data_IF_299502684083
#
_entry.id   IF_299502684083
#
_cell.length_a   1.000
_cell.length_b   1.000
_cell.length_c   1.000
_cell.angle_alpha   90.00
_cell.angle_beta   90.00
_cell.angle_gamma   90.00
#
_symmetry.space_group_name_H-M   'P 1'
#
loop_
_entity.id
_entity.type
_entity.pdbx_description
1 polymer ?
#
# COMPACT_ATOMS: atom_id res chain seq x y z
N UNK A 1 35.81 -6.40 24.43
CA UNK A 1 35.62 -7.66 23.30
C UNK A 1 34.53 -8.51 23.90
N UNK A 2 34.18 -8.73 25.08
CA UNK A 2 33.65 -9.50 25.90
C UNK A 2 31.81 -9.27 25.67
N UNK A 3 32.05 -7.92 25.59
CA UNK A 3 30.25 -7.46 25.28
C UNK A 3 30.89 -7.29 23.65
N UNK A 4 31.19 -7.07 22.98
CA UNK A 4 30.76 -7.66 21.64
C UNK A 4 30.81 -8.86 20.92
N UNK A 5 31.23 -9.91 21.59
CA UNK A 5 30.97 -11.45 21.69
C UNK A 5 29.36 -11.59 22.03
N UNK A 6 29.00 -11.25 23.15
CA UNK A 6 28.08 -11.42 23.79
C UNK A 6 26.84 -11.21 22.86
N UNK A 7 27.27 -9.53 22.61
CA UNK A 7 26.23 -9.27 21.39
C UNK A 7 26.23 -10.08 20.03
N UNK A 8 27.29 -10.74 19.44
CA UNK A 8 27.04 -11.72 18.51
C UNK A 8 26.89 -13.01 18.41
N UNK A 9 27.07 -13.20 19.50
CA UNK A 9 26.02 -14.64 20.52
C UNK A 9 24.69 -14.68 20.63
N UNK A 10 23.99 -13.06 20.76
CA UNK A 10 22.49 -12.56 20.80
C UNK A 10 22.08 -13.00 19.59
N UNK A 11 22.63 -12.23 18.25
CA UNK A 11 22.26 -11.94 17.21
C UNK A 11 22.63 -13.62 16.12
N UNK A 12 23.55 -14.16 17.03
CA UNK A 12 23.75 -16.11 16.07
C UNK A 12 22.28 -16.63 16.61
N UNK A 13 21.93 -16.46 18.26
CA UNK A 13 21.28 -17.47 18.63
C UNK A 13 19.45 -16.67 18.03
N UNK A 14 19.45 -15.34 17.82
CA UNK A 14 18.23 -14.69 17.14
C UNK A 14 17.83 -15.46 15.25
N UNK A 15 19.20 -15.21 14.92
CA UNK A 15 19.63 -15.40 13.34
C UNK A 15 19.07 -17.35 13.56
N UNK A 16 19.51 -18.00 14.11
CA UNK A 16 19.05 -19.52 14.22
C UNK A 16 17.52 -19.38 14.81
N UNK A 17 16.93 -19.05 15.45
CA UNK A 17 15.50 -19.21 16.13
C UNK A 17 14.71 -18.42 14.77
N UNK A 18 15.18 -17.61 14.49
CA UNK A 18 14.49 -16.74 12.39
C UNK A 18 14.73 -18.08 11.38
N UNK A 19 15.77 -18.10 11.49
CA UNK A 19 15.60 -19.50 10.42
C UNK A 19 14.76 -20.61 10.21
N UNK A 20 14.60 -21.20 11.63
CA UNK A 20 13.88 -22.13 11.97
C UNK A 20 12.04 -21.52 11.71
N UNK A 21 11.60 -20.32 12.25
CA UNK A 21 10.31 -19.82 11.72
C UNK A 21 10.28 -19.83 10.78
N UNK A 22 11.55 -19.18 9.78
CA UNK A 22 11.17 -18.78 8.44
C UNK A 22 10.79 -20.15 7.25
N UNK A 23 11.76 -21.22 7.66
CA UNK A 23 11.32 -22.24 7.01
C UNK A 23 9.84 -23.24 7.09
N UNK A 24 9.41 -22.89 8.60
CA UNK A 24 8.05 -23.17 8.52
C UNK A 24 7.18 -22.30 8.11
N UNK A 25 7.22 -21.25 7.75
CA UNK A 25 6.68 -19.95 7.31
C UNK A 25 6.76 -20.49 6.01
N UNK A 26 7.71 -20.55 5.05
CA UNK A 26 7.83 -20.97 3.82
C UNK A 26 7.16 -21.85 3.16
N UNK A 27 7.18 -23.26 4.40
CA UNK A 27 6.91 -24.55 4.12
C UNK A 27 5.19 -24.72 4.27
N UNK A 28 4.71 -23.60 4.91
CA UNK A 28 3.42 -23.40 5.04
C UNK A 28 2.60 -22.25 4.14
N UNK A 29 3.60 -21.91 3.35
CA UNK A 29 3.47 -20.79 2.57
C UNK A 29 3.14 -21.43 0.80
N UNK A 30 3.89 -22.39 0.34
CA UNK A 30 3.93 -23.37 -0.57
C UNK A 30 2.65 -24.39 -0.90
N UNK A 31 2.16 -24.50 0.36
CA UNK A 31 0.80 -25.43 0.70
C UNK A 31 -0.56 -24.44 0.23
N UNK A 32 -0.18 -23.65 1.25
CA UNK A 32 -1.25 -22.63 1.12
C UNK A 32 -1.76 -21.71 -0.21
N UNK A 33 -0.29 -21.38 -0.56
CA UNK A 33 -0.46 -20.45 -2.22
C UNK A 33 -0.66 -21.82 -3.28
N UNK A 34 -0.67 -23.19 -3.11
CA UNK A 34 -1.54 -24.27 -3.47
C UNK A 34 -2.74 -24.06 -3.54
N UNK A 35 -2.93 -24.13 -2.48
CA UNK A 35 -4.54 -24.58 -2.51
C UNK A 35 -5.39 -22.99 -2.75
N UNK A 36 -4.31 -21.90 -2.44
CA UNK A 36 -5.21 -20.73 -3.14
C UNK A 36 -5.40 -20.53 -4.42
N UNK A 37 -4.42 -21.18 -5.25
CA UNK A 37 -4.38 -21.52 -6.47
C UNK A 37 -5.36 -22.31 -6.98
N UNK A 38 -5.96 -22.72 -6.18
CA UNK A 38 -7.24 -24.26 -6.65
C UNK A 38 -8.59 -23.60 -5.93
N UNK A 39 -8.73 -22.25 -5.54
CA UNK A 39 -9.54 -22.03 -4.30
C UNK A 39 -10.99 -22.19 -4.78
N UNK A 40 -11.36 -22.68 -6.03
CA UNK A 40 -12.55 -22.62 -6.91
C UNK A 40 -12.90 -24.23 -6.74
N UNK A 41 -11.95 -24.80 -6.50
CA UNK A 41 -12.02 -26.11 -6.23
C UNK A 41 -12.45 -26.59 -4.70
N UNK A 42 -12.73 -25.96 -4.02
CA UNK A 42 -12.82 -25.99 -2.62
C UNK A 42 -14.17 -25.60 -2.20
N UNK A 43 -15.02 -26.54 -0.87
CA UNK A 43 -15.75 -26.23 -0.51
C UNK A 43 -16.03 -24.49 -0.08
N UNK A 44 -17.08 -23.77 -0.04
CA UNK A 44 -17.24 -22.45 0.39
C UNK A 44 -16.48 -22.42 1.48
N UNK A 45 -16.65 -23.38 2.63
CA UNK A 45 -16.38 -22.81 4.26
C UNK A 45 -14.62 -22.76 4.14
N UNK A 46 -14.21 -23.92 3.27
CA UNK A 46 -12.91 -24.11 3.04
C UNK A 46 -11.81 -22.95 2.21
N UNK A 47 -12.76 -22.18 0.89
CA UNK A 47 -12.17 -21.26 0.59
C UNK A 47 -11.98 -19.78 1.11
N UNK A 48 -12.70 -19.76 2.06
CA UNK A 48 -12.80 -18.70 3.17
C UNK A 48 -11.73 -18.84 4.07
N UNK A 49 -11.59 -19.80 4.63
CA UNK A 49 -10.04 -20.14 5.48
C UNK A 49 -8.98 -20.26 4.80
N UNK A 50 -9.17 -20.58 3.78
CA UNK A 50 -8.03 -20.57 3.01
C UNK A 50 -7.17 -19.26 2.30
N UNK A 51 -8.37 -18.53 1.97
CA UNK A 51 -7.97 -16.98 1.95
C UNK A 51 -7.39 -16.47 3.20
N UNK A 52 -8.37 -16.62 4.68
CA UNK A 52 -7.37 -15.94 5.78
C UNK A 52 -6.37 -16.19 6.09
N UNK A 53 -6.09 -17.79 5.95
CA UNK A 53 -5.08 -18.26 5.88
C UNK A 53 -3.79 -17.81 4.95
N UNK A 54 -4.06 -17.73 3.82
CA UNK A 54 -3.12 -17.06 2.89
C UNK A 54 -2.53 -15.72 2.86
N UNK A 55 -3.64 -14.82 3.37
CA UNK A 55 -3.64 -13.25 3.74
C UNK A 55 -2.58 -13.36 5.37
N UNK A 56 -2.81 -14.39 6.16
CA UNK A 56 -1.99 -14.43 7.48
C UNK A 56 -0.62 -14.46 7.05
N UNK A 57 -0.42 -15.85 6.35
CA UNK A 57 1.14 -16.13 6.01
C UNK A 57 1.66 -14.85 5.08
N UNK A 58 0.87 -14.14 4.22
CA UNK A 58 1.69 -12.97 3.46
C UNK A 58 1.89 -11.94 4.21
N UNK A 59 1.33 -11.53 5.28
CA UNK A 59 1.48 -10.59 6.51
C UNK A 59 2.76 -11.37 7.44
N UNK A 60 2.98 -12.45 7.43
CA UNK A 60 3.66 -12.93 8.27
C UNK A 60 5.61 -12.68 7.15
N UNK A 61 5.38 -12.93 5.73
CA UNK A 61 6.48 -12.89 5.38
C UNK A 61 6.73 -11.35 4.85
N UNK A 62 5.83 -10.68 5.06
CA UNK A 62 6.30 -9.38 4.84
C UNK A 62 6.83 -9.04 6.22
N UNK A 63 6.17 -9.27 7.46
CA UNK A 63 7.05 -8.94 8.43
C UNK A 63 8.82 -9.59 8.45
N UNK A 64 8.99 -10.80 7.89
CA UNK A 64 10.34 -11.26 8.30
C UNK A 64 10.88 -10.61 7.09
N UNK A 65 10.57 -9.58 5.77
CA UNK A 65 11.45 -9.39 4.66
C UNK A 65 12.12 -8.01 5.32
N UNK A 66 10.92 -7.44 6.31
CA UNK A 66 10.85 -5.96 6.73
C UNK A 66 12.22 -6.22 8.02
N UNK A 67 12.06 -7.09 8.58
CA UNK A 67 13.23 -7.65 9.96
C UNK A 67 14.67 -8.45 8.78
N UNK A 68 14.57 -8.96 8.00
CA UNK A 68 15.89 -9.30 7.18
C UNK A 68 16.55 -7.94 6.92
N UNK A 69 15.48 -6.74 5.81
CA UNK A 69 16.39 -5.71 5.70
C UNK A 69 16.80 -5.02 6.88
N UNK A 70 15.90 -4.82 8.21
CA UNK A 70 16.87 -4.33 8.96
C UNK A 70 17.70 -4.74 9.30
N UNK A 71 18.36 -6.32 9.65
CA UNK A 71 19.48 -6.90 10.07
C UNK A 71 20.57 -6.62 9.30
N UNK A 72 20.25 -6.74 7.83
CA UNK A 72 21.41 -6.69 6.97
C UNK A 72 21.56 -4.87 6.80
N UNK A 73 20.85 -4.12 7.31
CA UNK A 73 21.11 -2.61 7.85
C UNK A 73 22.34 -2.13 9.00
N UNK A 74 21.92 -3.19 9.86
CA UNK A 74 22.51 -3.42 11.21
C UNK A 74 23.68 -4.17 10.59
N UNK A 75 23.68 -5.08 10.02
CA UNK A 75 25.10 -6.25 9.44
C UNK A 75 25.86 -5.18 8.80
N UNK A 76 25.14 -4.21 8.01
CA UNK A 76 25.93 -2.93 6.79
C UNK A 76 27.03 -2.08 7.78
N UNK A 77 25.76 -1.26 8.74
CA UNK A 77 26.66 -0.66 9.75
C UNK A 77 27.66 -1.26 10.27
N UNK A 78 27.42 -1.92 11.40
CA UNK A 78 28.91 -2.79 12.09
C UNK A 78 29.89 -3.41 10.67
N UNK A 79 30.14 -3.58 9.65
CA UNK A 79 30.65 -3.98 8.50
C UNK A 79 31.40 -2.64 8.36
N UNK A 80 30.81 -1.27 8.12
CA UNK A 80 31.58 -0.08 8.06
C UNK A 80 32.39 0.53 9.40
N UNK A 81 32.21 0.12 10.34
CA UNK A 81 32.74 0.63 11.34
C UNK A 81 33.73 -0.32 11.80
N UNK A 82 34.03 -1.63 11.50
CA UNK A 82 35.03 -2.59 11.48
C UNK A 82 36.40 -2.43 11.10
N UNK A 83 37.53 -2.13 11.61
CA UNK A 83 38.95 -2.88 10.75
C UNK A 83 39.11 -4.06 10.32
N UNK A 84 40.17 -3.60 8.69
CA UNK A 84 40.15 -5.42 7.78
C UNK A 84 40.04 -6.11 8.26
N UNK A 85 41.36 -6.43 9.46
CA UNK A 85 41.68 -7.91 10.03
C UNK A 85 40.10 -8.67 10.50
N UNK A 86 38.87 -7.74 10.74
CA UNK A 86 38.02 -8.29 11.83
C UNK A 86 37.22 -8.89 10.78
N UNK A 87 36.85 -8.58 9.56
CA UNK A 87 36.46 -8.44 8.46
C UNK A 87 35.87 -9.57 7.73
N UNK A 88 37.30 -9.92 7.47
CA UNK A 88 37.73 -11.62 7.30
C UNK A 88 36.80 -13.00 7.85
N UNK A 89 37.39 -12.44 9.21
CA UNK A 89 36.68 -13.57 10.42
C UNK A 89 35.19 -13.22 10.52
N UNK A 90 34.49 -12.38 10.73
CA UNK A 90 33.22 -12.55 10.52
C UNK A 90 32.15 -13.23 9.25
N UNK A 91 33.22 -13.16 8.34
CA UNK A 91 32.32 -13.72 6.96
C UNK A 91 32.42 -15.24 6.73
N UNK A 92 33.62 -16.21 7.44
CA UNK A 92 33.22 -17.13 8.04
C UNK A 92 31.89 -18.24 9.12
N UNK A 93 31.60 -16.94 9.71
CA UNK A 93 30.52 -17.48 10.62
C UNK A 93 29.06 -17.65 9.97
N UNK A 94 29.14 -17.10 8.87
CA UNK A 94 27.59 -17.49 8.12
C UNK A 94 27.85 -18.12 6.57
N UNK A 95 28.60 -18.89 6.27
CA UNK A 95 28.70 -19.61 5.21
C UNK A 95 27.80 -21.08 5.53
N UNK A 96 26.79 -21.11 4.90
CA UNK A 96 26.00 -22.62 4.56
C UNK A 96 26.84 -23.81 4.71
N UNK A 97 26.69 -24.96 5.46
CA UNK A 97 27.34 -26.07 5.22
C UNK A 97 26.51 -26.63 4.10
N UNK A 98 27.04 -26.95 2.97
CA UNK A 98 26.56 -28.12 1.84
C UNK A 98 25.96 -29.75 2.06
N UNK A 99 25.09 -30.28 1.85
CA UNK A 99 25.00 -31.89 1.91
C UNK A 99 24.11 -32.21 0.39
N UNK A 100 24.19 -32.95 0.21
CA UNK A 100 23.93 -33.47 -1.06
C UNK A 100 22.78 -34.98 -1.49
N UNK A 101 21.87 -34.21 -2.19
CA UNK A 101 20.95 -35.27 -3.04
C UNK A 101 20.52 -36.56 -2.90
N UNK A 102 19.30 -36.92 -2.93
CA UNK A 102 18.83 -38.08 -3.83
C UNK A 102 17.37 -37.84 -3.69
N UNK A 103 16.42 -37.97 -5.06
CA UNK A 103 16.05 -39.00 -6.25
C UNK A 103 15.20 -40.01 -5.91
N UNK A 104 13.88 -39.70 -6.99
CA UNK A 104 12.92 -40.70 -7.47
C UNK A 104 11.08 -40.49 -6.61
N UNK A 105 10.29 -41.22 -7.49
CA UNK A 105 9.80 -40.71 -8.82
C UNK A 105 8.47 -41.77 -8.49
N UNK A 106 7.26 -41.43 -9.36
CA UNK A 106 5.86 -42.11 -9.24
C UNK A 106 4.72 -41.76 -9.14
N UNK A 107 3.87 -41.02 -9.85
CA UNK A 107 2.52 -42.36 -9.97
C UNK A 107 1.97 -43.57 -9.48
N UNK A 108 0.78 -43.29 -9.71
CA UNK A 108 -0.65 -43.39 -10.96
C UNK A 108 -2.07 -43.53 -9.25
N UNK A 109 -3.01 -42.28 -10.53
CA UNK A 109 -4.29 -42.93 -9.94
C UNK A 109 -5.00 -44.27 -10.29
N UNK A 110 -6.33 -44.39 -10.29
CA UNK A 110 -7.55 -44.08 -10.68
C UNK A 110 -8.74 -44.13 -9.34
N UNK A 111 -10.30 -43.55 -10.14
CA UNK A 111 -11.61 -44.04 -10.02
C UNK A 111 -12.40 -44.13 -8.58
N UNK A 112 -13.82 -44.59 -8.22
CA UNK A 112 -14.81 -43.36 -9.62
C UNK A 112 -15.89 -43.60 -8.23
N UNK A 113 -17.14 -42.95 -8.48
CA UNK A 113 -18.15 -42.60 -7.94
C UNK A 113 -19.10 -43.82 -7.55
N UNK A 114 -20.54 -43.84 -7.65
CA UNK A 114 -21.23 -42.53 -7.74
C UNK A 114 -22.62 -42.34 -6.87
N UNK A 115 -23.79 -41.94 -6.94
CA UNK A 115 -25.00 -41.62 -6.42
C UNK A 115 -25.81 -40.74 -5.39
N UNK A 116 -26.19 -39.72 -5.53
CA UNK A 116 -27.99 -39.90 -5.64
C UNK A 116 -28.43 -39.30 -4.63
N UNK A 117 -29.47 -38.49 -4.41
CA UNK A 117 -29.85 -37.82 -4.82
C UNK A 117 -31.42 -36.81 -3.97
N UNK A 118 -31.48 -35.52 -4.06
CA UNK A 118 -32.83 -34.98 -3.74
C UNK A 118 -32.98 -34.68 -2.35
N UNK A 119 -33.69 -33.88 -1.64
CA UNK A 119 -34.39 -32.81 -2.17
C UNK A 119 -34.69 -31.61 -1.11
N UNK A 120 -34.81 -30.49 -1.60
CA UNK A 120 -35.74 -29.18 -1.21
C UNK A 120 -35.93 -28.82 0.22
N UNK A 121 -36.09 -27.48 0.32
CA UNK A 121 -37.44 -26.62 1.24
C UNK A 121 -36.32 -25.82 2.62
N UNK A 122 -35.91 -24.70 1.33
CA UNK A 122 -36.22 -23.76 2.44
C UNK A 122 -36.50 -22.18 1.88
N UNK A 123 -37.17 -21.85 1.07
CA UNK A 123 -36.59 -19.97 0.31
C UNK A 123 -37.06 -19.19 1.38
N UNK A 124 -36.26 -17.80 1.09
CA UNK A 124 -36.78 -16.55 1.21
C UNK A 124 -36.61 -15.71 2.83
N UNK A 125 -35.47 -15.50 3.30
CA UNK A 125 -35.20 -13.95 4.18
C UNK A 125 -33.72 -13.77 3.98
N UNK A 126 -33.07 -13.61 2.94
CA UNK A 126 -32.31 -12.74 2.93
C UNK A 126 -31.73 -11.81 1.90
N UNK A 127 -32.09 -10.80 1.30
CA UNK A 127 -31.42 -9.68 0.90
C UNK A 127 -30.35 -9.03 1.00
N UNK A 128 -28.94 -9.81 1.25
CA UNK A 128 -28.10 -8.90 1.44
C UNK A 128 -26.95 -9.37 -0.04
N UNK A 129 -26.56 -8.41 -0.41
CA UNK A 129 -25.92 -7.86 -1.75
C UNK A 129 -24.51 -8.66 -1.35
N UNK A 130 -24.56 -10.02 -2.23
CA UNK A 130 -23.85 -10.71 -2.35
C UNK A 130 -22.73 -10.09 -3.39
N UNK A 131 -21.45 -10.38 -3.06
CA UNK A 131 -20.22 -9.17 -4.14
C UNK A 131 -19.92 -10.06 -4.71
N UNK A 132 -20.18 -10.11 -5.66
CA UNK A 132 -19.33 -11.65 -7.22
C UNK A 132 -18.36 -10.94 -7.48
N UNK A 133 -17.54 -11.84 -6.93
CA UNK A 133 -16.06 -12.26 -6.94
C UNK A 133 -15.93 -12.12 -8.03
N UNK A 134 -16.03 -11.22 -9.38
CA UNK A 134 -15.52 -11.72 -10.67
C UNK A 134 -13.72 -11.74 -10.61
N UNK A 135 -13.73 -13.22 -11.10
CA UNK A 135 -12.49 -13.84 -11.26
C UNK A 135 -11.65 -12.63 -12.92
N UNK A 136 -10.55 -12.16 -11.94
CA UNK A 136 -10.29 -10.76 -13.16
C UNK A 136 -9.55 -11.57 -14.52
N UNK A 137 -10.29 -12.17 -15.34
CA UNK A 137 -9.47 -12.35 -16.68
C UNK A 137 -8.39 -11.80 -17.31
N UNK A 138 -8.55 -10.66 -16.83
CA UNK A 138 -7.01 -9.77 -17.33
C UNK A 138 -5.68 -9.59 -16.50
N UNK A 139 -5.90 -10.32 -15.49
CA UNK A 139 -4.53 -10.52 -14.50
C UNK A 139 -3.40 -11.54 -15.48
N UNK A 140 -4.06 -12.69 -15.93
CA UNK A 140 -3.48 -13.72 -16.76
C UNK A 140 -2.93 -13.33 -18.05
N UNK A 141 -3.65 -11.88 -18.69
CA UNK A 141 -3.16 -11.20 -19.85
C UNK A 141 -2.37 -10.20 -19.62
N UNK A 142 -1.60 -10.21 -18.00
CA UNK A 142 -0.69 -9.24 -18.15
C UNK A 142 0.65 -9.43 -18.12
N UNK A 143 1.55 -9.81 -18.56
CA UNK A 143 2.73 -9.71 -18.51
C UNK A 143 3.49 -9.92 -17.23
N UNK A 144 3.81 -10.86 -16.46
CA UNK A 144 4.17 -10.74 -14.58
C UNK A 144 5.52 -9.97 -14.81
N UNK A 145 6.21 -9.73 -15.79
CA UNK A 145 7.71 -9.10 -15.46
C UNK A 145 7.67 -7.64 -15.98
N UNK A 146 6.71 -7.12 -16.60
CA UNK A 146 6.21 -5.97 -17.18
C UNK A 146 5.38 -5.61 -16.05
N UNK A 147 4.65 -5.77 -15.53
CA UNK A 147 3.35 -5.11 -14.33
C UNK A 147 4.19 -5.84 -13.10
N UNK A 148 5.33 -6.18 -12.81
CA UNK A 148 4.94 -6.62 -11.75
C UNK A 148 5.21 -5.83 -10.15
N UNK A 149 5.80 -4.81 -10.73
CA UNK A 149 5.26 -3.64 -9.67
C UNK A 149 4.21 -3.31 -9.26
N UNK A 150 3.03 -3.22 -10.29
CA UNK A 150 1.75 -3.16 -9.86
C UNK A 150 1.11 -4.25 -9.49
N UNK A 151 1.69 -5.40 -9.52
CA UNK A 151 0.69 -6.73 -9.27
C UNK A 151 1.08 -6.59 -7.60
N UNK A 152 2.86 -6.23 -7.41
CA UNK A 152 3.14 -6.78 -6.09
C UNK A 152 2.75 -5.67 -5.03
N UNK A 153 2.42 -4.71 -5.42
CA UNK A 153 2.66 -3.48 -4.79
C UNK A 153 1.19 -2.59 -4.80
N UNK A 154 0.10 -2.68 -5.98
CA UNK A 154 -0.93 -2.05 -5.67
C UNK A 154 -2.08 -3.29 -4.77
N UNK A 155 -2.89 -2.70 -3.97
CA UNK A 155 -3.45 -3.36 -2.62
C UNK A 155 -4.66 -4.49 -3.42
N UNK A 156 -4.67 -5.35 -3.75
CA UNK A 156 -5.68 -6.26 -4.00
C UNK A 156 -7.25 -6.13 -4.34
N UNK A 157 -7.73 -5.43 -2.91
CA UNK A 157 -9.14 -4.24 -3.62
C UNK A 157 -8.98 -3.18 -4.27
N UNK A 158 -7.85 -2.93 -4.83
CA UNK A 158 -7.67 -1.62 -5.80
C UNK A 158 -7.51 -2.22 -7.10
N UNK A 159 -6.77 -3.24 -6.97
CA UNK A 159 -6.13 -3.96 -8.37
C UNK A 159 -7.29 -4.57 -8.93
N UNK A 160 -8.12 -4.94 -8.18
CA UNK A 160 -9.49 -5.79 -8.92
C UNK A 160 -10.08 -5.03 -10.03
N UNK A 161 -10.15 -3.65 -9.86
CA UNK A 161 -10.85 -2.48 -10.46
C UNK A 161 -9.80 -1.83 -11.44
N UNK A 162 -9.24 -1.92 -11.15
CA UNK A 162 -7.91 -0.72 -12.11
C UNK A 162 -6.88 -1.78 -12.98
N UNK A 163 -7.34 -2.85 -13.17
CA UNK A 163 -6.25 -3.94 -14.25
C UNK A 163 -7.00 -3.65 -15.93
N UNK A 164 -8.48 -3.25 -16.28
CA UNK A 164 -8.24 -2.57 -16.98
C UNK A 164 -7.43 -1.75 -17.53
N UNK A 165 -7.24 -0.42 -16.78
CA UNK A 165 -6.68 0.80 -16.87
C UNK A 165 -5.18 0.48 -16.93
N UNK A 166 -4.60 -0.71 -16.20
CA UNK A 166 -2.87 -0.85 -16.40
C UNK A 166 -3.19 -1.58 -17.82
N UNK A 167 -4.05 -1.80 -18.66
CA UNK A 167 -3.72 -2.31 -20.15
C UNK A 167 -3.65 -0.59 -20.90
N UNK A 168 -4.20 0.28 -20.72
CA UNK A 168 -4.33 1.27 -21.48
C UNK A 168 -3.14 1.58 -22.30
N UNK A 169 -3.41 2.21 -23.74
CA UNK A 169 -2.47 2.48 -24.15
C UNK A 169 -1.43 4.07 -23.49
N UNK A 170 -2.11 4.43 -22.97
CA UNK A 170 -1.66 6.00 -22.06
C UNK A 170 -0.32 5.17 -21.42
N UNK A 171 -0.81 4.28 -20.56
CA UNK A 171 -0.85 3.44 -19.19
C UNK A 171 0.49 2.61 -19.90
N UNK A 172 0.58 2.06 -20.74
CA UNK A 172 2.04 1.11 -21.51
C UNK A 172 3.02 2.26 -21.55
N UNK A 173 2.40 3.67 -22.50
CA UNK A 173 3.64 4.71 -22.65
C UNK A 173 3.97 5.14 -21.64
N UNK A 174 3.25 5.34 -20.10
CA UNK A 174 3.99 5.59 -18.75
C UNK A 174 5.04 5.02 -18.80
N UNK A 175 4.40 3.64 -18.80
CA UNK A 175 5.26 3.10 -18.41
C UNK A 175 7.08 2.68 -19.00
N UNK A 176 6.78 3.10 -20.52
CA UNK A 176 8.07 3.15 -21.17
C UNK A 176 8.60 4.85 -20.67
N UNK A 177 7.98 5.20 -20.35
CA UNK A 177 8.81 6.96 -19.80
C UNK A 177 9.41 6.76 -18.57
N UNK A 178 8.93 5.99 -17.45
CA UNK A 178 9.41 5.82 -16.44
C UNK A 178 10.95 4.99 -16.58
N UNK A 179 10.82 3.72 -17.64
CA UNK A 179 12.09 3.07 -17.79
C UNK A 179 12.82 3.88 -18.35
N UNK A 180 12.49 4.87 -19.25
CA UNK A 180 13.61 5.43 -20.05
C UNK A 180 14.46 6.44 -19.23
N UNK A 181 13.09 6.71 -18.50
CA UNK A 181 14.21 7.98 -16.96
C UNK A 181 15.16 7.40 -16.07
N UNK A 182 14.63 5.93 -15.81
CA UNK A 182 15.74 4.80 -14.99
C UNK A 182 17.17 4.99 -15.81
N UNK A 183 16.38 4.18 -16.97
CA UNK A 183 17.97 3.92 -17.93
C UNK A 183 18.81 5.13 -18.00
N UNK A 184 18.31 6.57 -18.19
CA UNK A 184 18.60 7.87 -17.70
C UNK A 184 19.35 8.05 -16.40
N UNK A 185 19.55 7.50 -15.42
CA UNK A 185 20.05 7.24 -14.42
C UNK A 185 19.68 8.18 -13.49
N UNK A 186 18.33 8.76 -13.94
CA UNK A 186 17.44 9.67 -13.26
C UNK A 186 17.28 8.85 -11.85
N UNK A 187 17.19 9.94 -10.50
CA UNK A 187 17.38 9.98 -9.51
C UNK A 187 15.34 9.89 -9.04
N UNK A 188 14.50 8.94 -8.88
CA UNK A 188 12.72 9.05 -9.54
C UNK A 188 12.46 8.62 -7.99
N UNK A 189 11.42 9.96 -7.42
CA UNK A 189 10.75 9.84 -6.29
C UNK A 189 9.06 9.27 -6.07
N UNK A 190 8.83 8.51 -5.37
CA UNK A 190 9.40 8.21 -4.53
C UNK A 190 9.53 6.73 -5.24
N UNK A 191 10.46 5.92 -3.73
CA UNK A 191 11.28 4.48 -4.02
C UNK A 191 9.80 3.45 -4.92
N UNK A 192 10.21 2.92 -5.96
CA UNK A 192 9.34 2.15 -6.85
C UNK A 192 8.03 0.81 -6.24
N UNK A 193 8.70 0.63 -5.14
CA UNK A 193 8.07 0.38 -4.26
C UNK A 193 6.87 0.97 -3.24
N UNK A 194 7.36 2.02 -2.84
CA UNK A 194 6.12 3.51 -2.74
C UNK A 194 5.64 3.91 -3.83
N UNK A 195 5.31 3.71 -4.83
CA UNK A 195 4.74 4.47 -5.66
C UNK A 195 3.04 4.40 -5.52
N UNK A 196 2.55 2.94 -5.03
CA UNK A 196 1.66 2.77 -4.74
C UNK A 196 0.95 2.65 -3.25
N UNK A 197 1.54 2.78 -2.66
CA UNK A 197 1.27 2.71 -0.89
C UNK A 197 0.11 3.49 -0.64
N UNK A 198 -0.68 4.56 -1.47
CA UNK A 198 -1.74 4.82 -1.14
C UNK A 198 -3.25 3.66 -0.79
N UNK A 199 -2.74 2.93 -2.01
CA UNK A 199 -4.08 1.67 -2.02
C UNK A 199 -3.79 0.98 -0.93
N UNK A 200 -2.51 0.66 -0.41
CA UNK A 200 -2.25 -0.33 0.76
C UNK A 200 -2.88 0.20 2.33
N UNK A 201 -2.54 1.58 2.39
CA UNK A 201 -2.85 2.15 3.47
C UNK A 201 -4.27 2.43 3.74
N UNK A 202 -5.14 2.59 2.28
CA UNK A 202 -6.56 3.28 2.10
C UNK A 202 -6.77 1.63 1.52
N UNK A 203 -7.03 0.86 1.93
CA UNK A 203 -7.65 -0.98 0.56
C UNK A 203 -9.13 0.28 0.74
N UNK A 204 -9.42 -0.55 -0.83
CA UNK A 204 -10.91 0.29 -1.80
C UNK A 204 -11.95 0.50 -0.92
N UNK A 205 -12.37 -0.57 -0.19
CA UNK A 205 -13.30 -0.86 0.64
C UNK A 205 -13.69 0.01 2.10
N UNK A 206 -12.33 0.29 2.62
CA UNK A 206 -12.18 1.70 3.48
C UNK A 206 -12.11 3.04 3.22
N UNK A 207 -12.32 3.37 2.13
CA UNK A 207 -12.16 5.09 1.92
C UNK A 207 -13.13 6.03 2.56
N UNK A 208 -13.31 6.33 3.16
CA UNK A 208 -13.86 7.47 3.64
C UNK A 208 -13.96 8.65 3.17
N UNK A 209 -12.20 9.30 3.09
CA UNK A 209 -12.00 10.66 2.94
C UNK A 209 -11.17 10.13 2.01
N UNK A 210 -11.20 10.96 0.85
CA UNK A 210 -10.40 11.60 -0.08
C UNK A 210 -9.85 13.03 -0.19
N UNK A 211 -8.10 13.12 -0.11
CA UNK A 211 -7.50 14.37 0.02
C UNK A 211 -6.68 14.21 -1.52
N UNK A 212 -6.55 15.22 -2.32
CA UNK A 212 -5.84 15.18 -3.71
C UNK A 212 -4.78 16.39 -3.65
N UNK A 213 -3.58 15.49 -3.38
CA UNK A 213 -2.38 16.30 -3.83
C UNK A 213 -2.19 16.64 -5.12
N UNK A 214 -0.88 17.37 -5.95
CA UNK A 214 -0.69 17.49 -6.99
C UNK A 214 0.58 16.20 -7.69
N UNK A 215 1.70 16.58 -7.24
CA UNK A 215 3.04 15.72 -7.35
C UNK A 215 3.20 15.40 -5.93
N UNK A 216 4.22 13.93 -5.80
CA UNK A 216 5.38 13.71 -4.50
C UNK A 216 5.88 14.80 -4.55
N UNK A 217 6.41 14.56 -3.68
CA UNK A 217 8.02 15.65 -3.07
C UNK A 217 9.30 14.92 -3.68
N UNK A 218 10.15 16.10 -4.33
CA UNK A 218 10.90 15.81 -4.69
C UNK A 218 12.21 15.83 -4.52
N UNK A 219 12.82 16.01 -3.08
CA UNK A 219 13.40 15.76 -1.82
C UNK A 219 13.90 14.25 -1.70
N UNK A 220 14.91 13.93 -1.66
CA UNK A 220 15.88 12.75 -0.94
C UNK A 220 14.90 12.56 0.21
N UNK A 221 14.51 11.13 0.45
CA UNK A 221 13.40 10.46 1.62
C UNK A 221 12.29 11.37 2.09
N UNK A 222 12.14 12.45 1.25
CA UNK A 222 10.85 13.03 1.46
C UNK A 222 9.46 12.03 1.02
N UNK A 223 9.12 11.87 -0.44
CA UNK A 223 7.70 11.33 -0.77
C UNK A 223 8.27 9.38 -0.24
N UNK A 224 6.74 9.09 0.06
CA UNK A 224 6.34 7.66 0.42
C UNK A 224 5.52 7.05 -0.22
N UNK A 225 4.61 7.67 -1.27
CA UNK A 225 3.64 7.24 -1.86
C UNK A 225 2.16 7.80 -1.19
N UNK A 226 2.42 8.74 -0.50
CA UNK A 226 1.40 9.47 0.57
C UNK A 226 1.46 10.76 0.30
N UNK A 227 0.05 11.30 -0.19
CA UNK A 227 0.17 13.01 -0.79
C UNK A 227 0.46 13.56 0.65
N UNK A 228 1.01 14.37 0.45
CA UNK A 228 1.10 15.62 1.50
C UNK A 228 1.81 15.51 2.84
N UNK A 229 2.82 13.93 3.05
CA UNK A 229 2.85 13.08 3.77
C UNK A 229 4.67 13.07 3.66
N UNK A 230 5.19 12.88 4.91
CA UNK A 230 6.63 12.65 4.55
C UNK A 230 7.39 11.98 5.71
N UNK A 231 8.45 11.27 5.51
CA UNK A 231 8.94 10.13 6.45
C UNK A 231 9.25 10.95 8.14
N UNK A 232 9.20 10.31 9.08
CA UNK A 232 9.87 10.24 10.30
C UNK A 232 11.23 10.81 10.18
N UNK A 233 11.48 11.96 10.83
CA UNK A 233 13.15 12.32 10.77
C UNK A 233 12.90 13.29 9.60
N UNK A 234 11.83 13.11 8.24
CA UNK A 234 12.53 14.61 7.71
C UNK A 234 11.14 15.84 8.05
N UNK A 235 12.12 17.07 8.01
CA UNK A 235 11.62 18.20 7.96
C UNK A 235 9.87 18.52 7.26
N UNK A 236 9.48 18.27 8.18
CA UNK A 236 7.78 18.84 8.01
C UNK A 236 7.84 20.19 6.90
N UNK A 237 7.35 19.64 5.77
CA UNK A 237 6.90 20.74 5.11
C UNK A 237 5.98 21.69 5.33
N UNK A 238 6.47 22.66 4.40
CA UNK A 238 5.08 24.36 4.58
C UNK A 238 3.61 23.82 4.72
N UNK A 239 2.92 23.10 3.47
CA UNK A 239 1.98 22.98 3.25
C UNK A 239 1.33 21.94 4.37
N UNK A 240 2.47 20.91 4.85
CA UNK A 240 1.94 19.63 5.49
C UNK A 240 1.96 20.78 7.22
N UNK A 241 2.73 22.01 7.31
CA UNK A 241 2.08 22.63 8.78
C UNK A 241 1.27 23.24 9.25
N UNK A 242 0.68 24.39 7.74
CA UNK A 242 -0.50 24.76 7.71
C UNK A 242 -1.51 23.58 7.91
N UNK A 243 -1.66 22.41 7.17
CA UNK A 243 -2.59 21.59 7.67
C UNK A 243 -2.61 21.52 8.94
N UNK A 244 -1.46 21.47 9.48
CA UNK A 244 -1.22 21.02 11.06
C UNK A 244 -1.86 22.39 12.48
N UNK A 245 -1.94 23.36 11.25
CA UNK A 245 -2.23 24.54 11.73
C UNK A 245 -4.20 24.94 11.64
N UNK A 246 -4.28 24.37 10.77
CA UNK A 246 -5.95 24.19 10.48
C UNK A 246 -6.87 23.44 11.46
N UNK A 247 -5.75 22.31 11.76
CA UNK A 247 -6.53 21.47 13.09
C UNK A 247 -5.57 22.01 14.29
N UNK A 248 -5.79 23.09 14.86
CA UNK A 248 -5.18 24.38 16.35
C UNK A 248 -6.18 24.40 16.81
N UNK A 249 -6.97 23.93 17.47
CA UNK A 249 -8.37 23.63 17.94
C UNK A 249 -9.56 22.96 17.68
N UNK A 250 -9.11 21.85 17.01
CA UNK A 250 -9.54 20.31 17.06
C UNK A 250 -9.60 19.94 18.14
N UNK A 251 -10.77 18.87 18.93
CA UNK A 251 -10.36 18.28 20.07
C UNK A 251 -9.59 17.43 19.80
N UNK A 252 -8.58 17.69 20.53
CA UNK A 252 -7.55 16.45 21.49
C UNK A 252 -6.23 16.45 20.40
N UNK A 253 -6.22 17.21 19.42
CA UNK A 253 -5.12 17.64 18.36
C UNK A 253 -4.20 18.02 19.44
N UNK A 254 -2.91 17.22 19.04
CA UNK A 254 -1.68 18.08 19.48
C UNK A 254 -0.41 17.92 17.93
N UNK A 255 0.03 18.54 17.70
CA UNK A 255 0.89 19.08 16.53
C UNK A 255 2.17 18.19 16.81
N UNK A 256 2.28 17.01 15.83
CA UNK A 256 3.41 16.17 16.12
C UNK A 256 4.60 17.04 15.26
N UNK A 257 5.70 16.51 16.05
CA UNK A 257 6.69 16.51 16.04
C UNK A 257 7.62 16.07 14.27
N UNK A 258 6.32 14.98 13.52
CA UNK A 258 6.97 14.74 12.22
C UNK A 258 5.48 15.01 11.52
N UNK A 259 5.95 14.51 10.03
CA UNK A 259 5.52 14.98 8.78
C UNK A 259 4.69 13.60 8.48
N UNK A 260 4.92 12.48 9.01
CA UNK A 260 3.92 11.16 8.75
C UNK A 260 2.44 11.01 8.64
N UNK A 261 1.82 10.57 8.02
CA UNK A 261 0.50 10.70 8.36
C UNK A 261 -0.31 9.29 7.76
N UNK A 262 0.36 8.50 8.39
CA UNK A 262 0.18 7.33 7.85
C UNK A 262 -0.69 6.87 8.84
N UNK A 263 -1.08 7.32 9.97
CA UNK A 263 -2.15 6.77 11.13
C UNK A 263 -3.54 7.30 10.30
N UNK A 264 -3.86 8.51 9.41
CA UNK A 264 -4.84 9.18 8.69
C UNK A 264 -5.27 8.14 7.45
N UNK A 265 -4.64 7.51 7.13
CA UNK A 265 -4.56 7.03 6.08
C UNK A 265 -4.84 5.31 5.86
N UNK A 266 -4.33 4.81 7.26
CA UNK A 266 -5.15 3.20 7.67
C UNK A 266 -6.38 3.57 8.54
N UNK A 267 -6.98 4.44 8.61
CA UNK A 267 -8.38 4.79 9.14
C UNK A 267 -9.23 4.82 7.95
N UNK A 268 -8.55 5.23 7.08
CA UNK A 268 -9.80 5.47 5.64
C UNK A 268 -9.53 6.56 4.97
N UNK A 269 -8.47 7.33 5.14
CA UNK A 269 -8.01 8.39 4.07
C UNK A 269 -7.25 8.27 3.13
N UNK A 270 -7.75 8.38 2.14
CA UNK A 270 -6.33 8.03 0.86
C UNK A 270 -6.06 9.54 0.58
N UNK A 271 -4.95 9.58 0.60
CA UNK A 271 -3.65 10.48 0.96
C UNK A 271 -3.51 10.35 -1.21
N UNK A 272 -4.53 10.85 -2.27
CA UNK A 272 -3.67 10.71 -3.24
C UNK A 272 -3.09 11.92 -3.98
N UNK A 273 -1.57 11.49 -4.70
CA UNK A 273 -1.79 12.78 -5.85
C UNK A 273 -2.23 12.37 -7.23
N UNK A 274 -2.27 13.19 -7.78
CA UNK A 274 -2.50 13.35 -9.38
C UNK A 274 -1.22 12.55 -10.07
N UNK A 275 0.21 13.58 -10.16
CA UNK A 275 1.10 12.45 -10.34
C UNK A 275 2.15 11.52 -9.37
N UNK A 276 2.12 10.16 -9.44
CA UNK A 276 2.80 9.05 -8.49
C UNK A 276 4.23 9.47 -8.43
N UNK A 277 4.87 10.16 -9.75
CA UNK A 277 6.11 9.86 -9.31
C UNK A 277 6.86 11.23 -9.69
N UNK A 278 8.22 11.43 -9.05
CA UNK A 278 8.84 13.22 -9.68
C UNK A 278 10.44 12.45 -9.58
N UNK A 279 11.06 13.45 -10.28
CA UNK A 279 12.27 13.64 -10.27
C UNK A 279 13.10 14.32 -9.51
N UNK A 280 13.80 14.09 -9.02
CA UNK A 280 14.71 14.49 -7.83
C UNK A 280 15.02 16.35 -8.19
N UNK A 281 14.76 17.20 -7.22
CA UNK A 281 14.90 18.68 -7.15
C UNK A 281 13.66 18.78 -8.88
N UNK A 282 12.94 18.57 -9.09
CA UNK A 282 12.56 19.09 -10.42
C UNK A 282 10.52 18.60 -10.39
N UNK A 283 9.78 19.58 -9.39
CA UNK A 283 8.58 19.39 -9.18
C UNK A 283 7.74 19.42 -10.58
N UNK A 284 6.80 18.78 -11.17
CA UNK A 284 6.03 18.59 -11.75
C UNK A 284 7.00 17.78 -12.97
N UNK A 285 8.04 17.36 -12.75
CA UNK A 285 9.04 16.93 -14.31
C UNK A 285 7.96 15.47 -14.98
N UNK A 286 7.24 15.17 -14.32
CA UNK A 286 6.34 13.99 -14.71
C UNK A 286 4.65 14.28 -15.23
N UNK A 287 4.87 15.05 -15.10
CA UNK A 287 2.99 16.42 -14.97
C UNK A 287 2.84 15.80 -16.59
N UNK A 288 1.70 15.47 -16.97
CA UNK A 288 1.05 14.77 -18.02
C UNK A 288 1.75 13.70 -19.15
N UNK A 289 2.55 12.83 -17.56
CA UNK A 289 2.79 11.48 -18.30
C UNK A 289 2.04 10.21 -18.46
N UNK A 290 0.86 10.48 -17.74
CA UNK A 290 0.02 9.53 -17.90
C UNK A 290 -0.58 8.89 -16.46
N UNK A 291 -0.14 10.28 -15.37
CA UNK A 291 -0.32 9.37 -14.18
C UNK A 291 -1.76 10.19 -13.55
N UNK A 292 -2.39 11.41 -14.45
CA UNK A 292 -3.00 12.31 -14.05
C UNK A 292 -4.51 11.29 -14.75
N UNK A 293 -4.47 10.48 -15.85
CA UNK A 293 -5.57 9.91 -16.39
C UNK A 293 -5.80 8.41 -15.24
N UNK A 294 -4.38 8.21 -14.43
CA UNK A 294 -4.91 6.69 -13.65
C UNK A 294 -5.04 7.00 -12.69
N UNK A 295 -4.84 8.00 -12.11
CA UNK A 295 -5.63 8.99 -11.05
C UNK A 295 -6.73 9.47 -11.05
N UNK A 296 -7.19 10.08 -12.54
CA UNK A 296 -8.92 10.37 -12.35
C UNK A 296 -9.04 8.57 -12.62
N UNK A 297 -9.01 7.78 -12.98
CA UNK A 297 -9.49 6.71 -12.94
C UNK A 297 -9.86 5.90 -11.46
N UNK A 298 -8.66 6.54 -10.66
CA UNK A 298 -8.82 6.35 -8.89
C UNK A 298 -10.17 6.66 -8.34
N UNK A 299 -10.23 7.92 -8.73
CA UNK A 299 -11.40 9.38 -8.18
C UNK A 299 -12.65 8.46 -8.72
N UNK A 300 -12.69 8.31 -9.78
CA UNK A 300 -13.75 7.97 -10.42
C UNK A 300 -14.20 6.23 -9.62
N UNK A 301 -13.49 5.65 -9.46
CA UNK A 301 -14.06 4.45 -8.87
C UNK A 301 -14.59 4.65 -7.84
N UNK A 302 -13.86 5.29 -6.61
CA UNK A 302 -14.16 5.60 -5.39
C UNK A 302 -16.02 6.20 -5.38
N UNK A 303 -16.28 7.01 -6.46
CA UNK A 303 -17.51 8.13 -6.94
C UNK A 303 -18.61 7.01 -7.26
N UNK A 304 -18.34 5.98 -8.31
CA UNK A 304 -18.83 5.00 -9.07
C UNK A 304 -19.38 4.16 -7.79
N UNK A 305 -18.47 3.71 -7.21
CA UNK A 305 -18.93 2.42 -6.56
C UNK A 305 -18.34 2.20 -4.89
N UNK A 306 -18.17 3.70 -4.55
CA UNK A 306 -18.26 3.96 -2.87
C UNK A 306 -18.99 4.96 -2.48
N UNK A 307 -20.15 5.13 -1.43
CA UNK A 307 -20.56 5.96 -1.08
C UNK A 307 -20.44 6.24 0.02
N UNK A 308 -21.23 7.81 0.56
CA UNK A 308 -20.94 8.40 1.90
C UNK A 308 -19.33 8.81 2.22
N UNK A 309 -18.12 8.77 0.63
CA UNK A 309 -17.13 9.22 0.73
C UNK A 309 -17.28 10.85 0.96
N UNK A 310 -16.70 11.51 1.92
CA UNK A 310 -15.52 12.81 1.57
C UNK A 310 -14.55 13.05 0.76
N UNK A 311 -14.91 14.36 -0.06
CA UNK A 311 -13.55 14.83 -0.99
C UNK A 311 -12.90 16.13 -0.63
N UNK A 312 -11.77 16.39 -0.25
CA UNK A 312 -11.35 17.60 0.36
C UNK A 312 -10.69 17.83 -1.20
N UNK A 313 -11.13 18.64 -1.60
CA UNK A 313 -10.71 19.18 -2.71
C UNK A 313 -9.57 20.65 -2.60
N UNK A 314 -8.16 20.78 -2.17
CA UNK A 314 -7.44 22.15 -1.95
C UNK A 314 -7.18 22.34 -2.88
N UNK A 315 -7.18 24.00 -3.62
CA UNK A 315 -6.74 24.35 -4.52
C UNK A 315 -7.70 24.29 -5.78
N UNK A 316 -7.21 24.70 -6.98
CA UNK A 316 -7.90 24.73 -8.43
C UNK A 316 -7.73 23.42 -9.06
N UNK A 317 -6.65 22.94 -8.88
CA UNK A 317 -6.03 21.68 -9.56
C UNK A 317 -7.19 20.46 -8.93
N UNK A 318 -7.18 20.38 -7.78
CA UNK A 318 -8.00 19.31 -6.62
C UNK A 318 -9.36 19.56 -7.19
N UNK A 319 -10.04 21.00 -6.93
CA UNK A 319 -11.16 21.00 -7.79
C UNK A 319 -11.99 20.99 -8.82
N UNK A 320 -11.11 21.07 -9.80
CA UNK A 320 -10.96 20.73 -11.44
C UNK A 320 -11.51 18.87 -11.26
N UNK A 321 -10.43 17.99 -11.02
CA UNK A 321 -10.31 16.88 -10.46
C UNK A 321 -11.51 16.20 -10.17
N UNK A 322 -12.06 17.07 -8.86
CA UNK A 322 -13.17 16.70 -8.29
C UNK A 322 -14.43 16.85 -8.97
N UNK A 323 -14.37 17.80 -10.16
CA UNK A 323 -15.77 18.55 -10.83
C UNK A 323 -16.79 17.47 -10.89
N UNK A 324 -16.45 16.23 -11.15
CA UNK A 324 -17.26 15.02 -11.73
C UNK A 324 -18.20 14.50 -10.58
N UNK A 325 -17.28 14.83 -8.72
CA UNK A 325 -18.21 13.61 -7.91
C UNK A 325 -19.77 13.98 -8.08
N UNK A 326 -20.36 12.94 -7.62
CA UNK A 326 -21.42 13.13 -7.60
C UNK A 326 -21.93 13.84 -5.61
N UNK A 327 -22.55 14.98 -5.81
CA UNK A 327 -22.97 15.39 -4.63
C UNK A 327 -24.08 15.01 -4.24
N UNK A 328 -25.19 13.87 -4.70
CA UNK A 328 -25.90 13.51 -4.10
C UNK A 328 -25.52 11.85 -2.81
N UNK A 329 -24.57 11.71 -3.18
CA UNK A 329 -23.99 10.55 -2.79
C UNK A 329 -22.57 10.89 -1.69
N UNK A 330 -21.97 11.90 -2.17
CA UNK A 330 -20.61 12.01 -1.38
C UNK A 330 -21.05 13.26 -1.09
N UNK A 331 -20.14 14.12 0.33
CA UNK A 331 -19.45 15.61 0.65
C UNK A 331 -18.73 15.79 -0.63
N UNK A 332 -18.75 16.97 -0.80
CA UNK A 332 -17.27 17.54 -1.22
C UNK A 332 -17.24 19.12 -0.91
N UNK A 333 -15.76 18.89 -0.27
CA UNK A 333 -15.56 20.19 0.20
C UNK A 333 -14.84 21.07 -0.22
N UNK A 334 -14.65 21.78 -0.38
CA UNK A 334 -13.56 22.87 -1.23
C UNK A 334 -13.51 24.26 -0.64
N UNK A 335 -12.00 24.66 -0.65
CA UNK A 335 -11.08 25.69 -0.34
C UNK A 335 -9.23 25.56 -1.06
N UNK A 336 -9.02 26.67 -0.63
CA UNK A 336 -7.58 26.94 -1.32
C UNK A 336 -6.63 26.09 -1.15
N UNK A 337 -5.59 26.17 -1.62
CA UNK A 337 -4.56 25.02 -1.33
C UNK A 337 -3.79 25.27 0.10
N UNK A 338 -3.38 24.90 1.03
CA UNK A 338 -2.45 24.77 2.29
C UNK A 338 -1.10 25.19 1.91
N UNK A 339 -0.95 25.35 0.80
CA UNK A 339 0.80 26.34 0.55
C UNK A 339 0.86 27.76 1.01
N UNK A 340 1.58 27.88 1.54
CA UNK A 340 2.07 29.45 2.25
C UNK A 340 1.54 30.70 1.15
N UNK A 341 1.40 30.13 0.01
CA UNK A 341 1.23 31.46 -1.21
C UNK A 341 -0.36 31.56 -1.41
N UNK A 342 -1.23 30.56 -0.62
CA UNK A 342 -2.77 30.85 -0.63
C UNK A 342 -3.53 30.22 0.79
N UNK A 343 -2.71 29.36 1.65
CA UNK A 343 -3.47 28.90 2.93
C UNK A 343 -4.19 29.97 3.72
N UNK A 344 -3.92 31.11 3.55
CA UNK A 344 -4.67 32.61 4.60
C UNK A 344 -5.62 33.10 3.79
N UNK A 345 -5.69 32.62 2.43
CA UNK A 345 -7.30 33.16 1.69
C UNK A 345 -8.47 31.95 2.38
N UNK A 346 -8.48 31.48 2.90
CA UNK A 346 -9.38 30.37 3.24
C UNK A 346 -9.30 29.26 3.83
N UNK A 347 -8.24 28.39 4.05
CA UNK A 347 -7.71 27.75 4.23
C UNK A 347 -7.73 26.89 6.24
N UNK A 348 -7.91 28.13 6.27
CA UNK A 348 -7.62 28.18 7.84
C UNK A 348 -8.69 27.89 8.67
N UNK A 349 -9.92 28.78 7.91
CA UNK A 349 -11.38 29.13 8.29
C UNK A 349 -12.26 27.36 7.65
N UNK A 350 -11.36 26.80 6.88
CA UNK A 350 -12.19 26.36 6.14
C UNK A 350 -13.33 24.88 7.14
N UNK A 351 -12.61 24.57 7.67
CA UNK A 351 -13.23 23.69 9.37
C UNK A 351 -12.87 22.31 8.23
N UNK A 352 -12.74 21.83 7.42
CA UNK A 352 -12.73 20.63 6.46
C UNK A 352 -13.00 19.32 7.18
N UNK A 353 -11.82 19.09 8.36
CA UNK A 353 -11.41 18.07 9.15
C UNK A 353 -13.07 18.06 10.26
N UNK A 354 -13.18 19.00 10.77
CA UNK A 354 -14.55 18.76 11.27
C UNK A 354 -15.67 18.49 10.44
N UNK A 355 -16.17 19.10 9.67
CA UNK A 355 -17.27 18.99 8.48
C UNK A 355 -17.30 17.54 8.18
N UNK A 356 -15.81 16.64 7.48
CA UNK A 356 -15.70 15.73 7.32
C UNK A 356 -16.11 14.49 8.28
N UNK A 357 -15.98 14.60 9.63
CA UNK A 357 -16.41 13.79 10.79
C UNK A 357 -17.43 14.31 10.95
N UNK A 358 -18.37 15.04 10.91
CA UNK A 358 -19.88 15.27 11.57
C UNK A 358 -20.96 14.65 9.99
N UNK A 359 -20.06 14.73 9.15
CA UNK A 359 -20.91 13.83 8.07
C UNK A 359 -20.79 12.80 8.08
N UNK A 360 -19.34 11.78 8.63
CA UNK A 360 -19.45 10.50 8.81
C UNK A 360 -20.15 9.98 9.90
N UNK A 361 -20.29 10.84 10.53
CA UNK A 361 -21.17 10.34 12.01
C UNK A 361 -22.84 10.40 11.72
N UNK A 362 -22.93 11.37 10.58
CA UNK A 362 -24.67 11.68 10.34
C UNK A 362 -24.76 10.60 9.25
N UNK A 363 -24.18 9.78 8.63
CA UNK A 363 -24.05 8.54 8.03
C UNK A 363 -23.53 7.54 8.33
N UNK A 364 -23.40 7.27 9.59
CA UNK A 364 -23.63 6.25 10.63
C UNK A 364 -22.35 5.56 10.55
N UNK A 365 -21.07 6.38 10.14
CA UNK A 365 -19.58 5.82 9.88
C UNK A 365 -18.76 6.43 11.16
N UNK A 366 -17.69 5.73 10.99
CA UNK A 366 -16.89 5.83 12.57
C UNK A 366 -16.05 7.39 11.37
N UNK A 367 -15.97 8.33 12.39
CA UNK A 367 -14.98 9.85 12.57
C UNK A 367 -13.86 8.82 12.08
N UNK A 368 -12.96 9.70 11.70
CA UNK A 368 -11.33 10.20 11.55
C UNK A 368 -11.15 10.76 12.90
N UNK A 369 -10.36 9.90 13.62
CA UNK A 369 -9.42 10.42 14.38
C UNK A 369 -7.86 11.16 13.97
N UNK A 370 -8.34 12.33 13.74
CA UNK A 370 -7.31 13.16 12.89
C UNK A 370 -5.68 13.71 13.75
N UNK A 371 -5.52 13.03 15.46
CA UNK A 371 -4.75 13.66 16.33
C UNK A 371 -4.65 11.60 16.39
N UNK A 372 -4.54 11.04 15.33
CA UNK A 372 -3.61 10.31 15.15
C UNK A 372 -2.70 10.07 14.13
N UNK A 373 -1.42 10.00 15.08
CA UNK A 373 -0.41 10.43 13.74
C UNK A 373 0.89 9.67 14.71
N UNK A 374 0.46 8.53 14.09
CA UNK A 374 1.96 7.42 14.89
C UNK A 374 3.30 8.12 15.00
#
# INVERSE_FOLDING_TARGET
MAEYVQVLERLRSLAIEWTEQYEEIVARSQHIEYLYSNLDKLPSANSLLVYQQHKQIQAQLCKIRQLTRSLAAIFAFIMTQAPDKKRKTIDSYFKPKVSKKSKGKGAENPEAGPKDAAEEISKAAEATAETEVVKPQILSQLDPEEYKLELETIDPSWLQYLQTELTQPYFKQLKKFLAQEHKAGKQIFPLAQDVYSWSRFAPFGRVKVVILGQDPYHGPGQAHGLAFSVQKGVRVPPSLLNMYRALEGYQGFSKPNHGYLGGWAEQGVLLLNAALTVECHKANSHANKGWETFTDRVVELVNQKRSNVVFMLWGSYAQKKGARIDKSKHLVLKSVHPSPLSAHRGFFECRHFEKANDYLVARGLSPINWSHLP
#
